data_IF_003956735283
#
_entry.id   IF_003956735283
#
_cell.length_a   1.000
_cell.length_b   1.000
_cell.length_c   1.000
_cell.angle_alpha   90.00
_cell.angle_beta   90.00
_cell.angle_gamma   90.00
#
_symmetry.space_group_name_H-M   'P 1'
#
loop_
_entity.id
_entity.type
_entity.pdbx_description
1 polymer ?
#
# COMPACT_ATOMS: atom_id res chain seq x y z
N UNK A 1 -30.82 -22.21 -50.76
CA UNK A 1 -32.20 -22.31 -51.53
C UNK A 1 -32.96 -21.51 -50.74
N UNK A 2 -33.78 -20.47 -51.38
CA UNK A 2 -34.83 -19.20 -51.07
C UNK A 2 -34.16 -18.55 -50.18
N UNK A 3 -34.38 -17.26 -50.28
CA UNK A 3 -34.54 -15.86 -50.33
C UNK A 3 -36.49 -15.48 -50.21
N UNK A 4 -36.59 -14.64 -48.94
CA UNK A 4 -38.12 -13.77 -49.06
C UNK A 4 -37.71 -12.71 -48.68
N UNK A 5 -37.79 -11.49 -49.55
CA UNK A 5 -37.90 -10.29 -49.51
C UNK A 5 -39.67 -9.89 -48.84
N UNK A 6 -39.89 -8.97 -48.32
CA UNK A 6 -41.17 -8.11 -48.86
C UNK A 6 -40.80 -7.17 -48.06
N UNK A 7 -40.86 -5.70 -48.37
CA UNK A 7 -41.18 -4.50 -48.78
C UNK A 7 -42.53 -4.35 -48.47
N UNK A 8 -42.83 -2.62 -48.48
CA UNK A 8 -43.62 -1.35 -48.43
C UNK A 8 -44.30 -1.53 -46.88
N UNK A 9 -44.82 -0.20 -47.09
CA UNK A 9 -45.08 1.40 -47.71
C UNK A 9 -45.29 2.17 -46.57
N UNK A 10 -44.62 3.47 -46.76
CA UNK A 10 -45.10 4.72 -47.19
C UNK A 10 -46.46 5.21 -47.14
N UNK A 11 -46.34 6.83 -46.24
CA UNK A 11 -47.81 7.62 -46.58
C UNK A 11 -47.91 8.09 -45.09
N UNK A 12 -48.43 8.86 -44.92
CA UNK A 12 -48.45 10.90 -44.68
C UNK A 12 -48.41 11.18 -44.17
N UNK A 13 -47.25 12.69 -43.92
CA UNK A 13 -47.93 13.98 -44.02
C UNK A 13 -48.43 14.49 -43.02
N UNK A 14 -48.01 15.61 -42.48
CA UNK A 14 -49.42 16.76 -41.74
C UNK A 14 -48.29 17.83 -40.94
N UNK A 15 -48.51 18.70 -41.60
CA UNK A 15 -47.92 20.13 -41.49
C UNK A 15 -48.47 20.90 -40.27
N UNK A 16 -47.71 21.52 -39.21
CA UNK A 16 -48.15 22.63 -38.34
C UNK A 16 -47.15 22.68 -36.88
N UNK A 17 -46.17 23.23 -36.78
CA UNK A 17 -46.40 25.07 -36.82
C UNK A 17 -44.80 25.83 -36.75
N UNK A 18 -44.58 26.32 -36.90
CA UNK A 18 -43.41 27.14 -36.32
C UNK A 18 -44.12 28.06 -35.21
N UNK A 19 -43.35 27.59 -33.74
CA UNK A 19 -42.80 28.61 -32.42
C UNK A 19 -42.44 27.96 -31.80
N UNK A 20 -41.31 27.11 -31.64
CA UNK A 20 -40.50 27.08 -30.34
C UNK A 20 -38.88 26.80 -30.76
N UNK A 21 -38.33 27.86 -31.69
CA UNK A 21 -37.00 27.49 -31.88
C UNK A 21 -36.45 28.36 -30.73
N UNK A 22 -36.27 28.92 -29.98
CA UNK A 22 -35.37 29.43 -28.45
C UNK A 22 -35.13 28.96 -27.21
N UNK A 23 -36.11 28.02 -26.84
CA UNK A 23 -35.59 27.95 -25.52
C UNK A 23 -34.55 26.34 -25.49
N UNK A 24 -34.55 25.32 -26.88
CA UNK A 24 -33.34 24.99 -26.90
C UNK A 24 -31.56 25.30 -27.42
N UNK A 25 -31.25 26.14 -27.06
CA UNK A 25 -30.40 27.39 -27.28
C UNK A 25 -29.26 27.37 -25.69
N UNK A 26 -30.29 26.88 -24.48
CA UNK A 26 -29.87 27.55 -23.58
C UNK A 26 -29.30 26.57 -22.28
N UNK A 27 -29.96 25.20 -22.92
CA UNK A 27 -29.29 24.01 -22.04
C UNK A 27 -27.59 23.50 -22.34
N UNK A 28 -27.53 23.17 -23.88
CA UNK A 28 -26.56 22.66 -23.98
C UNK A 28 -25.07 22.94 -23.75
N UNK A 29 -25.07 24.25 -22.57
CA UNK A 29 -23.78 24.55 -22.42
C UNK A 29 -23.38 24.81 -21.07
N UNK A 30 -23.94 23.84 -20.12
CA UNK A 30 -23.86 23.34 -18.68
C UNK A 30 -23.50 21.81 -18.12
N UNK A 31 -23.06 20.93 -19.45
CA UNK A 31 -22.61 20.01 -19.16
C UNK A 31 -21.06 19.66 -19.07
N UNK A 32 -20.42 21.20 -18.65
CA UNK A 32 -18.60 21.31 -18.57
C UNK A 32 -18.78 19.63 -17.22
N UNK A 33 -18.17 18.39 -18.22
CA UNK A 33 -17.87 17.19 -17.50
C UNK A 33 -16.77 17.60 -16.63
N UNK A 34 -16.91 18.25 -15.57
CA UNK A 34 -15.41 18.26 -14.54
C UNK A 34 -15.10 16.77 -14.62
N UNK A 35 -14.28 16.85 -15.65
CA UNK A 35 -13.32 15.46 -15.69
C UNK A 35 -12.11 15.93 -14.42
N UNK A 36 -12.71 15.58 -13.48
CA UNK A 36 -11.46 15.09 -12.02
C UNK A 36 -10.35 14.50 -12.39
N UNK A 37 -9.18 15.27 -11.92
CA UNK A 37 -8.09 14.75 -12.58
C UNK A 37 -7.97 13.00 -12.72
N UNK A 38 -7.22 11.94 -12.65
CA UNK A 38 -7.48 10.51 -12.85
C UNK A 38 -6.31 10.75 -11.34
N UNK A 39 -5.79 11.37 -11.09
CA UNK A 39 -4.50 11.40 -10.13
C UNK A 39 -4.83 11.76 -8.53
N UNK A 40 -6.36 12.05 -8.90
CA UNK A 40 -7.10 12.78 -6.88
C UNK A 40 -7.32 11.23 -6.53
N UNK A 41 -7.56 9.92 -7.14
CA UNK A 41 -8.15 8.53 -6.49
C UNK A 41 -6.67 7.98 -5.77
N UNK A 42 -5.84 8.52 -5.94
CA UNK A 42 -4.47 7.97 -4.86
C UNK A 42 -3.77 8.94 -4.08
N UNK A 43 -4.68 10.24 -4.09
CA UNK A 43 -3.82 11.03 -3.76
C UNK A 43 -4.54 11.07 -1.87
N UNK A 44 -3.40 11.44 -1.12
CA UNK A 44 -3.42 11.77 0.68
C UNK A 44 -2.95 12.49 0.86
N UNK A 45 -2.99 13.05 1.63
CA UNK A 45 -2.42 14.42 2.68
C UNK A 45 -1.51 13.80 3.65
N UNK A 46 -0.47 14.08 3.49
CA UNK A 46 0.86 13.21 4.58
C UNK A 46 0.66 14.74 5.58
N UNK A 47 0.33 13.75 6.52
CA UNK A 47 0.36 14.53 7.78
C UNK A 47 0.95 13.70 9.26
N UNK A 48 1.39 12.64 8.59
CA UNK A 48 2.42 11.74 9.62
C UNK A 48 4.09 12.01 10.00
N UNK A 49 4.47 12.22 8.84
CA UNK A 49 6.21 11.69 8.40
C UNK A 49 6.81 12.49 7.69
N UNK A 50 7.99 13.12 8.02
CA UNK A 50 8.47 13.50 7.73
C UNK A 50 9.77 13.67 6.53
N UNK A 51 10.81 14.61 6.11
CA UNK A 51 11.99 14.01 5.57
C UNK A 51 13.26 13.93 6.68
N UNK A 52 13.87 13.21 6.95
CA UNK A 52 14.87 12.78 7.99
C UNK A 52 14.29 11.77 9.21
N UNK A 53 12.94 11.44 8.72
CA UNK A 53 12.77 10.33 9.12
C UNK A 53 13.69 9.07 9.70
N UNK A 54 13.95 8.49 10.76
CA UNK A 54 14.79 7.21 10.44
C UNK A 54 14.21 6.66 11.88
N UNK A 55 13.98 4.97 11.40
CA UNK A 55 13.23 4.85 12.41
C UNK A 55 13.74 2.98 12.81
N UNK A 56 14.28 2.47 13.74
CA UNK A 56 15.77 1.14 13.66
C UNK A 56 14.43 0.08 14.43
N UNK A 57 14.27 -1.06 14.48
CA UNK A 57 14.11 -2.50 14.61
C UNK A 57 14.76 -3.44 15.26
N UNK A 58 15.07 -3.97 16.10
CA UNK A 58 15.57 -5.39 16.51
C UNK A 58 14.22 -6.38 15.98
N UNK A 59 14.90 -7.36 15.26
CA UNK A 59 14.14 -8.62 14.53
C UNK A 59 14.35 -9.62 15.47
N UNK A 60 12.98 -10.36 15.87
CA UNK A 60 13.13 -11.63 16.58
C UNK A 60 12.47 -12.50 15.81
N UNK A 61 12.92 -13.87 15.90
CA UNK A 61 12.45 -14.90 15.28
C UNK A 61 12.16 -16.31 16.07
N UNK A 62 11.06 -17.22 16.02
CA UNK A 62 10.75 -17.83 17.11
C UNK A 62 11.57 -19.25 16.62
N UNK A 63 12.56 -19.92 16.97
CA UNK A 63 13.12 -21.06 16.64
C UNK A 63 12.94 -22.03 17.74
N UNK A 64 12.27 -23.68 17.71
CA UNK A 64 11.84 -24.39 18.61
C UNK A 64 10.76 -23.79 19.86
N UNK A 65 10.10 -22.65 19.57
CA UNK A 65 9.72 -22.10 21.20
C UNK A 65 10.53 -21.12 21.62
N UNK A 66 11.71 -20.88 21.51
CA UNK A 66 12.33 -19.60 21.44
C UNK A 66 12.84 -18.78 20.82
N UNK A 67 12.37 -17.28 21.25
CA UNK A 67 12.68 -16.13 20.80
C UNK A 67 14.10 -15.89 20.63
N UNK A 68 14.58 -15.60 19.30
CA UNK A 68 15.66 -15.42 19.40
C UNK A 68 16.08 -13.70 18.41
N UNK A 69 16.91 -13.25 19.01
CA UNK A 69 17.07 -11.93 18.59
C UNK A 69 18.03 -12.27 17.14
N UNK A 70 17.16 -12.18 15.82
CA UNK A 70 17.77 -12.57 14.43
C UNK A 70 17.79 -11.53 13.50
N UNK A 71 18.60 -10.07 14.54
CA UNK A 71 18.67 -9.29 13.08
C UNK A 71 18.23 -7.68 12.95
N UNK A 72 18.44 -6.83 12.39
CA UNK A 72 18.04 -5.66 12.53
C UNK A 72 17.22 -4.83 11.91
N UNK A 73 16.04 -3.95 11.64
CA UNK A 73 16.48 -3.44 10.52
C UNK A 73 15.78 -1.99 10.55
N UNK A 74 15.72 -1.26 9.41
CA UNK A 74 15.95 0.30 9.15
C UNK A 74 14.54 0.92 8.86
N UNK A 75 13.82 1.52 8.86
CA UNK A 75 12.89 2.47 7.59
C UNK A 75 13.38 3.98 7.74
N UNK A 76 13.80 4.58 6.57
CA UNK A 76 14.40 5.95 6.32
C UNK A 76 13.23 6.60 5.47
N UNK A 77 12.77 7.81 5.90
CA UNK A 77 12.38 8.90 4.76
C UNK A 77 12.77 9.68 4.50
N UNK A 78 13.12 10.15 2.96
CA UNK A 78 13.65 11.25 2.46
C UNK A 78 13.43 12.23 1.70
N UNK A 79 13.34 13.77 0.75
CA UNK A 79 13.18 14.27 -0.12
C UNK A 79 13.86 13.56 -1.16
N UNK A 80 13.27 13.75 -2.30
CA UNK A 80 14.08 13.26 -3.96
C UNK A 80 13.04 13.82 -4.80
N UNK A 81 13.58 13.79 -5.74
CA UNK A 81 12.32 13.55 -7.00
C UNK A 81 12.33 12.92 -7.97
N UNK A 82 11.36 12.20 -8.69
CA UNK A 82 10.83 11.58 -9.50
C UNK A 82 10.32 11.98 -10.70
N UNK A 83 11.47 12.34 -11.61
CA UNK A 83 10.73 12.72 -13.49
C UNK A 83 10.34 14.19 -13.15
N UNK A 84 11.46 14.72 -12.20
CA UNK A 84 11.62 16.60 -12.03
C UNK A 84 10.70 17.06 -11.05
N UNK A 85 9.96 16.08 -10.85
CA UNK A 85 8.65 16.29 -9.39
C UNK A 85 9.09 16.41 -8.08
N UNK A 86 8.97 16.95 -6.98
CA UNK A 86 9.11 16.47 -5.80
C UNK A 86 8.40 15.24 -5.53
N UNK A 87 9.04 14.75 -4.58
CA UNK A 87 8.98 13.32 -4.13
C UNK A 87 9.25 12.85 -2.27
N UNK A 88 8.71 11.66 -1.60
CA UNK A 88 9.38 10.99 -0.91
C UNK A 88 10.20 9.73 -1.43
N UNK A 89 11.73 9.53 -1.03
CA UNK A 89 11.98 8.27 -0.89
C UNK A 89 12.00 7.41 0.55
N UNK A 90 11.27 6.22 0.50
CA UNK A 90 11.34 5.50 1.85
C UNK A 90 12.05 4.43 1.13
N UNK A 91 13.01 4.07 2.23
CA UNK A 91 13.54 3.26 2.37
C UNK A 91 13.76 1.91 3.73
N UNK A 92 13.38 0.27 2.83
CA UNK A 92 13.08 -0.34 4.44
C UNK A 92 14.61 -1.01 4.36
N UNK A 93 15.32 -1.29 5.02
CA UNK A 93 17.04 -2.50 5.08
C UNK A 93 16.18 -3.61 6.17
N UNK A 94 16.15 -4.59 5.74
CA UNK A 94 16.22 -5.56 7.08
C UNK A 94 17.59 -6.48 6.32
N UNK A 95 18.21 -6.85 8.09
CA UNK A 95 19.51 -7.54 8.32
C UNK A 95 19.60 -8.48 8.88
N UNK A 96 19.31 -10.10 8.51
CA UNK A 96 19.39 -10.99 9.82
C UNK A 96 21.18 -10.91 9.97
N UNK A 97 21.28 -11.50 11.22
CA UNK A 97 23.00 -11.35 11.68
C UNK A 97 23.26 -12.40 11.09
N UNK A 98 24.69 -12.51 11.53
CA UNK A 98 25.93 -13.44 10.89
C UNK A 98 25.24 -14.93 11.85
N UNK A 99 24.86 -14.88 13.38
CA UNK A 99 24.50 -16.37 13.64
C UNK A 99 22.71 -16.06 13.00
N UNK A 100 21.94 -15.74 12.73
CA UNK A 100 21.06 -16.37 12.01
C UNK A 100 21.02 -16.90 10.66
N UNK A 101 22.28 -16.14 10.00
CA UNK A 101 22.54 -16.76 8.53
C UNK A 101 22.88 -18.16 8.85
N UNK A 102 23.00 -18.84 9.78
CA UNK A 102 23.68 -20.08 9.50
C UNK A 102 22.41 -20.99 9.73
N UNK A 103 20.95 -20.53 10.17
CA UNK A 103 19.43 -20.85 9.48
C UNK A 103 18.69 -20.35 8.48
N UNK A 104 18.75 -18.97 8.32
CA UNK A 104 18.32 -18.48 7.28
C UNK A 104 18.74 -17.19 7.24
N UNK A 105 19.52 -17.37 6.03
CA UNK A 105 19.56 -15.94 5.57
C UNK A 105 18.82 -14.85 4.92
N UNK A 106 18.94 -13.64 5.64
CA UNK A 106 17.85 -12.36 5.52
C UNK A 106 18.61 -11.57 5.12
N UNK A 107 18.70 -10.58 4.01
CA UNK A 107 19.17 -9.79 3.45
C UNK A 107 17.95 -9.15 2.67
N UNK A 108 17.33 -8.29 2.78
CA UNK A 108 16.11 -7.27 2.29
C UNK A 108 16.12 -5.94 2.19
N UNK A 109 16.30 -5.07 0.67
CA UNK A 109 16.71 -3.93 0.87
C UNK A 109 15.08 -3.81 0.03
N UNK A 110 14.30 -2.83 0.35
CA UNK A 110 12.74 -2.31 -0.49
C UNK A 110 13.07 -0.76 -0.24
N UNK A 111 12.57 -0.48 -1.33
CA UNK A 111 12.46 1.36 -1.23
C UNK A 111 11.12 1.80 -2.22
N UNK A 112 10.77 2.30 -1.95
CA UNK A 112 9.58 3.08 -2.94
C UNK A 112 9.56 4.56 -2.95
N UNK A 113 9.03 5.04 -3.78
CA UNK A 113 9.04 6.63 -4.41
C UNK A 113 7.72 6.59 -4.66
N UNK A 114 7.24 8.04 -3.63
CA UNK A 114 5.54 8.40 -3.29
C UNK A 114 6.03 9.83 -4.08
N UNK A 115 4.76 10.02 -4.66
CA UNK A 115 4.37 11.58 -4.65
C UNK A 115 4.43 12.63 -3.32
N UNK A 116 4.37 13.70 -3.13
CA UNK A 116 4.36 14.47 -2.00
C UNK A 116 2.61 14.38 -1.95
N UNK A 117 1.75 14.02 -2.21
CA UNK A 117 0.08 13.48 -1.59
C UNK A 117 0.12 11.80 -1.70
N UNK A 118 1.31 11.09 -1.42
CA UNK A 118 1.74 10.09 -0.90
C UNK A 118 1.19 8.82 -1.99
N UNK A 119 1.17 9.45 -3.42
CA UNK A 119 0.35 8.22 -4.56
C UNK A 119 1.87 7.68 -4.92
N UNK A 120 1.58 5.72 -4.99
CA UNK A 120 2.57 5.52 -5.53
C UNK A 120 3.58 5.81 -6.80
N UNK A 121 4.56 5.85 -7.15
CA UNK A 121 5.12 6.09 -8.47
C UNK A 121 6.40 4.91 -8.29
N UNK A 122 7.35 4.42 -8.06
CA UNK A 122 8.63 3.29 -7.83
C UNK A 122 8.23 2.55 -6.74
N UNK A 123 8.46 1.08 -6.67
CA UNK A 123 9.18 0.58 -6.09
C UNK A 123 9.82 -0.83 -6.31
N UNK A 124 10.71 -1.33 -5.44
CA UNK A 124 11.70 -2.23 -5.45
C UNK A 124 12.04 -2.86 -4.47
N UNK A 125 11.82 -4.43 -4.92
CA UNK A 125 12.27 -5.30 -2.82
C UNK A 125 13.09 -6.05 -3.81
N UNK A 126 14.94 -5.99 -3.72
CA UNK A 126 15.86 -6.92 -3.52
C UNK A 126 15.75 -7.90 -2.24
N UNK A 127 15.24 -9.09 -1.96
CA UNK A 127 15.80 -9.98 -1.41
C UNK A 127 16.19 -11.35 -1.40
N UNK A 128 17.02 -11.34 -0.50
CA UNK A 128 17.94 -12.63 -0.42
C UNK A 128 17.14 -13.35 1.28
N UNK A 129 16.87 -14.59 0.74
CA UNK A 129 16.44 -15.07 2.02
C UNK A 129 16.06 -16.82 1.63
N UNK A 130 17.79 -17.05 2.24
CA UNK A 130 17.82 -18.46 1.93
C UNK A 130 18.56 -18.53 0.93
N UNK A 131 18.56 -19.74 0.06
CA UNK A 131 18.97 -19.63 -1.20
C UNK A 131 18.27 -18.90 -2.18
N UNK A 132 17.62 -18.13 -2.13
CA UNK A 132 16.64 -17.84 -2.89
C UNK A 132 17.10 -16.33 -3.16
N UNK A 133 16.95 -15.48 -4.19
CA UNK A 133 17.69 -13.97 -4.78
C UNK A 133 16.42 -13.45 -5.40
N UNK A 134 15.70 -12.95 -5.09
CA UNK A 134 14.75 -12.21 -6.28
C UNK A 134 14.91 -10.43 -6.38
N UNK A 135 14.57 -9.75 -7.09
CA UNK A 135 14.27 -8.33 -7.89
C UNK A 135 12.91 -8.16 -8.37
N UNK A 136 12.05 -7.71 -6.82
CA UNK A 136 10.87 -7.50 -7.95
C UNK A 136 11.01 -5.45 -7.66
N UNK A 137 10.18 -5.06 -9.07
CA UNK A 137 9.72 -3.96 -9.49
C UNK A 137 8.61 -3.54 -9.85
N UNK A 138 7.97 -2.22 -9.05
CA UNK A 138 6.57 -1.68 -9.64
C UNK A 138 6.57 -0.73 -10.67
N UNK A 139 6.40 0.07 -11.40
CA UNK A 139 6.28 1.73 -11.66
C UNK A 139 4.61 1.68 -12.09
N UNK A 140 4.31 2.97 -11.19
CA UNK A 140 2.64 3.61 -11.61
C UNK A 140 3.02 4.22 -12.18
N UNK A 141 1.18 4.56 -13.05
CA UNK A 141 1.20 5.55 -13.75
C UNK A 141 -0.33 5.70 -13.60
N UNK A 142 -1.00 6.74 -14.09
CA UNK A 142 -2.49 7.36 -13.74
C UNK A 142 -3.10 7.89 -15.04
N UNK A 143 -4.04 6.98 -15.60
CA UNK A 143 -4.86 8.26 -16.89
C UNK A 143 -6.04 7.30 -16.93
N UNK A 144 -6.88 8.18 -16.87
CA UNK A 144 -8.19 8.09 -17.91
C UNK A 144 -9.40 7.47 -16.17
N UNK A 145 -8.54 8.02 -14.89
CA UNK A 145 -9.28 7.41 -13.57
C UNK A 145 -9.03 6.21 -13.27
N UNK A 146 -7.80 5.68 -13.95
CA UNK A 146 -7.37 4.11 -13.51
C UNK A 146 -5.83 4.36 -13.17
N UNK A 147 -5.20 3.45 -11.86
CA UNK A 147 -4.12 3.36 -11.61
C UNK A 147 -3.44 1.70 -12.31
N UNK A 148 -2.67 2.23 -13.05
CA UNK A 148 -1.89 1.24 -14.16
C UNK A 148 -0.80 0.72 -13.07
N UNK A 149 -0.37 -0.49 -13.34
CA UNK A 149 0.93 -0.97 -12.78
C UNK A 149 1.91 -1.90 -13.34
N UNK A 150 2.77 -1.33 -13.61
CA UNK A 150 3.75 -2.64 -14.75
C UNK A 150 4.83 -3.11 -13.51
N UNK A 151 4.64 -4.42 -13.41
CA UNK A 151 5.58 -5.15 -12.78
C UNK A 151 6.84 -6.45 -13.27
N UNK A 152 8.02 -6.31 -12.20
CA UNK A 152 8.95 -7.01 -13.25
C UNK A 152 9.48 -7.95 -11.82
N UNK A 153 9.62 -9.26 -11.96
CA UNK A 153 10.23 -9.66 -11.15
C UNK A 153 11.68 -10.38 -11.55
N UNK A 154 13.08 -10.54 -10.92
CA UNK A 154 14.28 -10.81 -12.09
C UNK A 154 14.34 -11.85 -11.19
N UNK A 155 14.80 -12.90 -11.37
CA UNK A 155 15.47 -14.18 -10.68
C UNK A 155 17.20 -14.30 -10.50
N UNK A 156 17.81 -14.76 -9.81
CA UNK A 156 19.21 -14.92 -9.43
C UNK A 156 20.08 -15.03 -10.53
N UNK A 157 19.14 -16.18 -11.66
CA UNK A 157 19.96 -16.63 -13.10
C UNK A 157 19.56 -15.31 -14.00
N UNK A 158 19.01 -14.47 -13.72
CA UNK A 158 18.69 -13.47 -14.81
C UNK A 158 17.38 -13.65 -15.33
N UNK A 159 16.85 -14.50 -15.50
CA UNK A 159 15.42 -14.81 -15.63
C UNK A 159 14.42 -13.82 -15.18
N UNK A 160 13.38 -13.08 -16.05
CA UNK A 160 12.26 -12.62 -15.24
C UNK A 160 10.75 -12.91 -15.62
N UNK A 161 10.26 -12.51 -14.87
CA UNK A 161 8.17 -12.69 -15.26
C UNK A 161 8.05 -11.55 -15.38
N UNK A 162 6.95 -10.71 -16.37
CA UNK A 162 6.79 -9.61 -16.29
C UNK A 162 5.41 -9.43 -15.97
N UNK A 163 4.60 -8.65 -15.87
CA UNK A 163 3.17 -8.33 -15.60
C UNK A 163 2.29 -6.84 -15.81
N UNK A 164 1.68 -6.44 -16.19
CA UNK A 164 0.80 -5.43 -16.86
C UNK A 164 -0.67 -5.31 -15.83
N UNK A 165 -1.45 -4.55 -14.74
CA UNK A 165 -2.58 -4.77 -14.19
C UNK A 165 -2.79 -3.21 -13.79
N UNK A 166 -4.29 -3.17 -13.86
CA UNK A 166 -4.72 -1.58 -13.58
C UNK A 166 -5.98 -2.37 -13.33
N UNK A 167 -6.44 -0.87 -11.84
CA UNK A 167 -7.95 -1.50 -10.74
C UNK A 167 -8.52 0.62 -11.00
N UNK A 168 -9.57 0.74 -10.67
CA UNK A 168 -9.98 1.92 -10.59
C UNK A 168 -10.05 2.21 -9.18
N UNK A 169 -9.32 1.57 -8.60
CA UNK A 169 -9.04 1.95 -7.40
C UNK A 169 -6.85 2.19 -6.99
N UNK A 170 -6.49 3.08 -5.73
CA UNK A 170 -5.30 2.96 -5.64
C UNK A 170 -4.58 1.74 -6.13
N UNK A 171 -3.40 1.23 -6.75
CA UNK A 171 -2.76 0.13 -6.57
C UNK A 171 -1.55 0.62 -5.66
N UNK A 172 -1.10 -0.02 -4.57
CA UNK A 172 -0.11 -0.04 -3.72
C UNK A 172 1.06 -0.86 -3.92
N UNK A 173 1.89 -0.54 -3.13
CA UNK A 173 3.48 -1.25 -2.60
C UNK A 173 3.11 -1.57 -1.78
N UNK A 174 4.03 -2.53 -0.50
CA UNK A 174 4.00 -2.79 0.74
C UNK A 174 4.39 -1.99 1.71
N UNK A 175 5.37 -0.80 1.06
CA UNK A 175 5.61 0.50 1.36
C UNK A 175 4.98 1.70 1.39
N UNK A 176 4.50 2.18 0.15
CA UNK A 176 3.62 2.93 -0.18
C UNK A 176 2.03 2.89 0.66
N UNK A 177 1.77 1.73 0.28
CA UNK A 177 0.30 1.89 1.78
C UNK A 177 0.72 2.02 3.02
N UNK A 178 2.01 1.47 3.77
CA UNK A 178 2.60 2.28 4.81
C UNK A 178 2.17 3.78 5.40
N UNK A 179 2.84 4.08 4.41
CA UNK A 179 2.80 5.28 4.44
C UNK A 179 1.64 6.39 4.36
N UNK A 180 0.73 5.54 3.54
CA UNK A 180 -0.48 6.86 3.36
C UNK A 180 -1.45 6.06 4.63
N UNK A 181 -1.63 4.71 4.74
CA UNK A 181 -2.01 4.83 6.04
C UNK A 181 -1.50 5.15 7.57
N UNK A 182 -0.37 5.74 7.61
CA UNK A 182 0.08 6.46 8.62
C UNK A 182 -0.91 7.57 9.07
N UNK A 183 -1.29 8.53 7.64
CA UNK A 183 -1.65 9.75 7.59
C UNK A 183 -3.13 9.44 7.65
N UNK A 184 -3.93 8.08 7.90
CA UNK A 184 -5.48 8.10 8.21
C UNK A 184 -5.83 8.65 9.69
N UNK A 185 -7.23 8.83 10.19
CA UNK A 185 -7.86 9.36 10.94
C UNK A 185 -8.16 7.95 11.88
N UNK A 186 -7.49 7.79 12.74
CA UNK A 186 -8.49 6.16 13.62
C UNK A 186 -9.47 6.63 14.12
N UNK A 187 -10.30 7.72 14.78
CA UNK A 187 -11.32 8.39 14.89
C UNK A 187 -12.45 7.78 14.65
N UNK A 188 -12.75 7.11 13.25
CA UNK A 188 -13.29 6.99 12.85
C UNK A 188 -13.75 4.84 12.92
N UNK A 189 -12.49 4.53 13.20
CA UNK A 189 -12.52 3.14 12.89
C UNK A 189 -12.93 2.18 14.06
N UNK A 190 -14.07 1.52 13.82
CA UNK A 190 -14.65 0.45 14.86
C UNK A 190 -13.99 -0.59 15.16
N UNK A 191 -13.55 -1.29 15.83
CA UNK A 191 -13.10 -2.39 15.51
C UNK A 191 -14.01 -3.72 15.04
N UNK A 192 -13.12 -4.11 14.35
CA UNK A 192 -13.62 -5.14 13.02
C UNK A 192 -13.98 -4.62 11.74
N UNK A 193 -13.88 -2.96 11.34
CA UNK A 193 -13.69 -2.81 10.36
C UNK A 193 -12.12 -2.96 9.15
N UNK A 194 -13.14 -3.06 8.18
CA UNK A 194 -11.96 -4.00 6.86
C UNK A 194 -12.04 -2.82 5.86
N UNK A 195 -10.76 -2.73 5.72
CA UNK A 195 -9.99 -1.92 4.59
C UNK A 195 -9.47 -2.61 3.61
N UNK A 196 -10.13 -2.65 2.55
CA UNK A 196 -9.47 -3.35 0.97
C UNK A 196 -9.29 -2.47 0.05
N UNK A 197 -8.19 -3.11 -0.39
CA UNK A 197 -7.01 -2.23 -1.36
C UNK A 197 -6.33 -3.53 -2.12
N UNK A 198 -6.22 -2.97 -3.44
CA UNK A 198 -5.21 -4.01 -4.23
C UNK A 198 -3.45 -3.54 -4.06
N UNK A 199 -3.11 -4.60 -3.90
CA UNK A 199 -1.18 -4.26 -3.86
C UNK A 199 -0.88 -4.80 -5.28
N UNK A 200 0.29 -4.61 -5.70
CA UNK A 200 1.11 -4.88 -6.34
C UNK A 200 2.14 -6.36 -5.74
N UNK A 201 2.10 -7.27 -5.74
CA UNK A 201 3.50 -8.38 -5.25
C UNK A 201 3.98 -8.67 -6.17
N UNK A 202 4.63 -8.25 -7.03
CA UNK A 202 5.90 -8.58 -7.84
C UNK A 202 6.04 -9.02 -9.64
N UNK A 203 4.57 -10.15 -9.30
CA UNK A 203 4.04 -10.68 -10.31
C UNK A 203 2.44 -11.01 -10.54
N UNK A 204 1.64 -10.17 -9.71
CA UNK A 204 -0.07 -10.13 -9.94
C UNK A 204 0.17 -8.61 -9.08
N UNK A 205 -1.45 -8.35 -9.19
CA UNK A 205 -1.97 -7.34 -8.22
C UNK A 205 -2.76 -8.43 -7.37
N UNK A 206 -3.24 -7.99 -5.91
CA UNK A 206 -3.78 -9.31 -5.04
C UNK A 206 -4.29 -7.53 -4.18
N UNK A 207 -5.82 -8.60 -3.86
CA UNK A 207 -7.01 -8.02 -2.92
C UNK A 207 -6.18 -8.45 -1.84
N UNK A 208 -5.89 -7.45 -0.45
CA UNK A 208 -5.56 -7.17 0.79
C UNK A 208 -6.77 -6.43 1.62
N UNK A 209 -6.88 -7.41 2.84
CA UNK A 209 -7.29 -6.83 4.06
C UNK A 209 -6.51 -6.01 4.99
N UNK A 210 -6.78 -5.30 5.56
CA UNK A 210 -6.55 -5.00 7.17
C UNK A 210 -7.84 -4.58 7.60
N UNK A 211 -7.51 -5.43 8.84
CA UNK A 211 -8.39 -5.13 9.84
C UNK A 211 -8.26 -4.28 11.24
N UNK A 212 -8.77 -3.39 11.46
CA UNK A 212 -8.46 -2.69 12.66
C UNK A 212 -9.30 -3.57 14.21
N UNK A 213 -8.70 -3.79 15.16
CA UNK A 213 -8.34 -4.76 16.29
C UNK A 213 -9.14 -3.94 17.34
N UNK A 214 -8.56 -2.81 17.05
CA UNK A 214 -8.71 -1.74 18.57
C UNK A 214 -7.41 -1.41 18.84
N UNK A 215 -7.23 -1.15 20.25
CA UNK A 215 -5.73 -0.46 21.45
C UNK A 215 -5.56 -1.16 21.95
N UNK A 216 -4.06 -1.24 22.20
CA UNK A 216 -3.32 -2.16 23.24
C UNK A 216 -2.31 -1.42 24.03
N UNK A 217 -1.73 -0.93 25.35
CA UNK A 217 -0.24 -0.74 25.53
C UNK A 217 0.68 -1.99 24.88
N UNK A 218 1.74 -1.41 24.74
CA UNK A 218 2.80 -2.03 24.00
C UNK A 218 4.42 -1.71 24.38
N UNK A 219 4.93 -2.38 24.52
CA UNK A 219 5.93 -2.18 25.10
C UNK A 219 7.36 -2.56 24.16
N UNK A 220 8.14 -1.56 23.71
CA UNK A 220 9.04 -1.86 22.83
C UNK A 220 10.17 -2.33 23.10
N UNK A 221 11.41 -2.50 22.61
CA UNK A 221 12.52 -3.35 22.57
C UNK A 221 13.54 -1.93 23.32
N UNK A 222 13.53 -0.11 23.38
CA UNK A 222 13.99 0.38 23.91
C UNK A 222 13.76 0.74 25.26
N UNK A 223 12.83 -0.23 25.81
CA UNK A 223 11.47 -0.20 27.34
C UNK A 223 10.84 1.01 27.17
N UNK A 224 10.31 1.40 26.33
CA UNK A 224 9.09 2.27 26.23
C UNK A 224 7.87 1.73 26.21
N UNK A 225 6.93 2.19 26.56
CA UNK A 225 5.59 1.40 26.66
C UNK A 225 4.97 2.77 25.57
N UNK A 226 4.35 2.32 24.70
CA UNK A 226 3.60 3.13 23.72
C UNK A 226 2.20 2.83 23.75
N UNK A 227 0.90 3.42 24.06
CA UNK A 227 -0.53 3.27 23.04
C UNK A 227 -0.36 2.97 21.64
N UNK A 228 -0.86 1.81 21.72
CA UNK A 228 -0.66 1.24 20.20
C UNK A 228 -2.35 1.33 19.59
N UNK A 229 -2.48 1.28 18.14
CA UNK A 229 -3.47 1.18 17.50
C UNK A 229 -3.05 -0.18 17.10
N UNK A 230 -4.00 -1.62 16.68
CA UNK A 230 -3.93 -2.39 16.26
C UNK A 230 -4.52 -3.23 14.64
N UNK A 231 -3.51 -3.40 14.13
CA UNK A 231 -4.39 -3.98 12.54
C UNK A 231 -3.99 -5.31 12.27
N UNK A 232 -4.71 -5.71 11.93
CA UNK A 232 -3.85 -7.36 10.94
C UNK A 232 -4.36 -7.17 9.61
N UNK A 233 -3.72 -7.49 9.11
CA UNK A 233 -3.12 -7.89 7.84
C UNK A 233 -3.93 -8.99 7.13
N UNK A 234 -4.79 -9.75 6.70
CA UNK A 234 -5.31 -10.82 6.84
C UNK A 234 -5.56 -11.11 5.09
N UNK A 235 -5.28 -12.99 5.30
CA UNK A 235 -5.62 -13.55 4.03
C UNK A 235 -7.10 -14.61 4.09
N UNK A 236 -7.57 -15.05 3.30
CA UNK A 236 -8.55 -15.81 3.52
C UNK A 236 -8.28 -16.86 2.61
N UNK A 237 -8.88 -18.14 3.25
CA UNK A 237 -8.58 -19.74 2.40
C UNK A 237 -9.35 -20.03 2.03
N UNK A 238 -9.09 -20.88 1.13
CA UNK A 238 -10.45 -21.17 -0.45
C UNK A 238 -11.72 -21.75 0.67
N UNK A 239 -11.81 -21.70 2.30
CA UNK A 239 -13.16 -21.87 2.78
C UNK A 239 -13.78 -20.16 3.10
N UNK A 240 -12.94 -19.67 3.09
CA UNK A 240 -13.13 -18.36 3.81
C UNK A 240 -13.14 -17.94 4.93
N UNK A 241 -12.05 -18.68 5.63
CA UNK A 241 -11.48 -18.93 7.03
C UNK A 241 -10.28 -17.76 6.78
N UNK A 242 -10.58 -16.74 7.71
CA UNK A 242 -9.34 -15.65 8.17
C UNK A 242 -7.95 -15.86 8.67
N UNK A 243 -6.87 -16.08 8.12
CA UNK A 243 -5.50 -16.06 8.37
C UNK A 243 -4.77 -14.86 8.58
N UNK A 244 -4.48 -14.58 9.93
CA UNK A 244 -3.07 -13.55 9.76
C UNK A 244 -2.27 -13.97 9.28
N UNK A 245 -1.11 -12.95 8.37
CA UNK A 245 0.19 -12.54 7.95
C UNK A 245 0.58 -12.10 8.85
N UNK A 246 0.23 -10.82 9.27
CA UNK A 246 1.20 -9.76 9.43
C UNK A 246 -0.08 -8.99 10.92
N UNK A 247 0.54 -8.59 11.94
CA UNK A 247 -0.39 -7.92 13.32
C UNK A 247 0.81 -6.97 13.14
N UNK A 248 0.36 -5.53 13.24
CA UNK A 248 0.79 -4.18 13.34
C UNK A 248 0.46 -3.45 14.60
N UNK A 249 1.08 -3.18 15.19
CA UNK A 249 0.76 -2.43 16.98
C UNK A 249 1.64 -0.69 16.28
N UNK A 250 0.94 0.13 16.28
CA UNK A 250 1.17 1.60 15.68
C UNK A 250 0.74 2.25 16.51
N UNK A 251 1.58 3.74 16.91
CA UNK A 251 1.07 4.48 18.10
C UNK A 251 0.21 5.35 17.66
N UNK A 252 -0.84 5.68 18.38
CA UNK A 252 -2.32 6.28 18.91
C UNK A 252 -1.96 7.45 19.10
N UNK A 253 -0.90 7.98 18.45
CA UNK A 253 -0.79 9.68 18.03
C UNK A 253 -0.33 9.77 16.38
N UNK A 254 -0.32 11.20 16.36
CA UNK A 254 -0.44 11.97 14.78
C UNK A 254 0.95 11.53 14.16
N UNK A 255 2.19 10.87 14.19
CA UNK A 255 3.06 9.64 13.77
C UNK A 255 2.80 8.73 13.39
N UNK A 256 1.92 7.78 14.14
CA UNK A 256 1.39 6.53 13.48
C UNK A 256 2.45 5.58 13.10
N UNK A 257 3.87 5.29 14.36
CA UNK A 257 5.21 5.21 14.23
C UNK A 257 4.46 3.38 14.17
N UNK A 258 4.66 2.03 13.41
CA UNK A 258 5.12 1.08 13.58
C UNK A 258 5.73 1.01 15.26
N UNK A 259 5.38 0.41 16.28
CA UNK A 259 5.80 0.09 17.47
C UNK A 259 6.42 -1.79 17.53
N UNK A 260 5.62 -2.57 16.67
CA UNK A 260 5.76 -4.01 17.29
C UNK A 260 4.87 -4.25 15.45
N UNK A 261 5.84 -5.47 14.66
CA UNK A 261 5.18 -6.40 13.86
C UNK A 261 5.23 -7.50 14.43
N UNK A 262 4.20 -8.60 14.05
CA UNK A 262 4.24 -9.84 14.46
C UNK A 262 4.00 -10.35 12.60
N UNK A 263 4.76 -11.11 12.40
CA UNK A 263 4.80 -12.27 11.26
C UNK A 263 5.05 -13.29 11.30
N UNK A 264 3.51 -14.16 10.52
CA UNK A 264 3.14 -15.48 10.76
C UNK A 264 3.41 -15.71 9.44
N UNK A 265 4.87 -16.67 9.45
CA UNK A 265 5.44 -17.44 8.20
C UNK A 265 5.12 -18.45 8.50
N UNK A 266 5.04 -19.45 6.93
CA UNK A 266 4.67 -20.54 6.90
C UNK A 266 5.70 -22.00 7.76
N UNK A 267 6.76 -21.35 8.40
CA UNK A 267 7.75 -21.91 8.92
C UNK A 267 8.34 -21.43 10.07
N UNK A 268 7.20 -20.53 11.14
CA UNK A 268 7.84 -19.94 12.09
C UNK A 268 6.85 -18.35 12.55
N UNK A 269 7.05 -18.18 13.35
CA UNK A 269 7.17 -16.42 13.50
C UNK A 269 8.84 -15.43 13.58
N UNK A 270 8.21 -14.30 13.01
CA UNK A 270 9.06 -13.17 13.09
C UNK A 270 8.40 -12.50 13.80
N UNK A 271 8.94 -11.19 14.63
CA UNK A 271 8.37 -10.13 15.47
C UNK A 271 9.74 -8.75 15.07
N UNK A 272 9.35 -7.91 14.62
CA UNK A 272 10.01 -6.50 14.94
C UNK A 272 9.54 -5.65 15.85
N UNK A 273 10.74 -5.54 16.77
CA UNK A 273 10.48 -4.08 17.92
C UNK A 273 11.33 -3.00 17.46
N UNK A 274 10.58 -1.38 18.07
CA UNK A 274 11.32 -0.39 17.60
C UNK A 274 12.07 -0.37 19.01
N UNK A 275 13.22 0.44 18.44
CA UNK A 275 14.46 0.17 19.13
C UNK A 275 14.64 1.85 19.02
N UNK A 276 14.85 3.05 17.61
CA UNK A 276 14.60 4.11 18.49
C UNK A 276 14.39 5.00 17.31
N UNK A 277 13.95 5.97 17.31
CA UNK A 277 13.36 6.68 16.58
C UNK A 277 14.03 8.07 16.68
N UNK A 278 13.73 8.80 14.95
CA UNK A 278 14.71 10.18 15.15
C UNK A 278 13.68 10.95 13.98
N UNK A 279 13.85 12.14 14.28
CA UNK A 279 13.23 12.95 12.76
C UNK A 279 12.11 13.16 12.81
N UNK A 280 11.38 11.99 14.00
CA UNK A 280 9.52 12.17 13.48
C UNK A 280 8.86 13.44 13.93
N UNK A 281 7.70 13.54 13.14
CA UNK A 281 7.07 14.86 12.83
C UNK A 281 6.53 15.36 13.26
N UNK A 282 5.76 14.25 14.83
CA UNK A 282 5.37 15.45 15.98
C UNK A 282 5.75 14.43 17.00
N UNK A 283 5.25 15.28 18.23
CA UNK A 283 5.84 14.55 19.78
C UNK A 283 5.00 13.30 19.45
N UNK A 284 5.57 12.75 20.42
CA UNK A 284 5.40 10.85 20.74
C UNK A 284 4.11 10.92 21.94
N UNK A 285 3.03 11.08 21.64
CA UNK A 285 2.23 11.81 23.13
C UNK A 285 1.72 10.23 22.94
N UNK A 286 1.67 9.03 22.26
CA UNK A 286 1.19 7.57 22.73
C UNK A 286 2.35 7.23 23.95
N UNK A 287 3.28 7.72 24.40
CA UNK A 287 4.35 7.42 24.93
C UNK A 287 3.19 7.04 26.74
N UNK A 288 3.15 5.88 27.63
CA UNK A 288 2.47 5.75 28.71
C UNK A 288 3.37 5.81 30.06
N UNK A 289 3.12 6.60 30.58
CA UNK A 289 4.19 7.30 31.85
C UNK A 289 3.93 6.00 33.19
#
# INVERSE_FOLDING_TARGET
MKIRRKKNEIIRTGVVNVRCKLIIGLVALMTGAFALPASAQCEAKNDAFQTGEHVMYDLYFNWKFVWVKAGLASLTTNATTYHSEPAFRINLLALGSKRADFFFKMRDTLTCVIGEKLEPRYFRKGAEEGKRYTVDEAWFSYKDGLCFVNQKRTYRDGNFDEAVASDSRCIYDMLSILAQARSYDPADYKIGDKIKFPMATGRKVEEQTLIYRGKENVKAENGTTYRCLIFSLVEYDKKGKEKEVITFFITDDLNHLPVRLDLYLNFGSAKAFLNDVRGNRHPLTSIVK
#
